data_IF_285737907669
#
_entry.id   IF_285737907669
#
_cell.length_a   1.000
_cell.length_b   1.000
_cell.length_c   1.000
_cell.angle_alpha   90.00
_cell.angle_beta   90.00
_cell.angle_gamma   90.00
#
_symmetry.space_group_name_H-M   'P 1'
#
loop_
_entity.id
_entity.type
_entity.pdbx_description
1 polymer ?
#
# COMPACT_ATOMS: atom_id res chain seq x y z
N UNK A 1 5.03 3.91 25.46
CA UNK A 1 5.51 4.73 24.87
C UNK A 1 4.82 5.81 24.48
N UNK A 2 4.35 6.41 24.51
CA UNK A 2 3.04 7.54 24.42
C UNK A 2 3.80 8.66 25.37
N UNK A 3 4.24 8.24 26.97
CA UNK A 3 4.62 9.46 27.67
C UNK A 3 5.84 9.97 27.36
N UNK A 4 6.84 8.81 26.92
CA UNK A 4 8.57 8.72 26.37
C UNK A 4 8.08 9.71 25.03
N UNK A 5 7.33 9.38 24.42
CA UNK A 5 7.19 10.39 23.23
C UNK A 5 6.54 11.54 23.41
N UNK A 6 5.65 11.95 24.19
CA UNK A 6 5.56 13.37 24.14
C UNK A 6 6.52 13.96 25.01
N UNK A 7 6.81 13.37 26.00
CA UNK A 7 8.18 13.91 26.90
C UNK A 7 9.41 14.38 26.24
N UNK A 8 9.80 13.48 24.85
CA UNK A 8 10.98 13.99 23.77
C UNK A 8 10.30 14.67 23.01
N UNK A 9 9.13 14.93 22.45
CA UNK A 9 8.45 15.92 21.50
C UNK A 9 8.50 17.64 22.73
N UNK A 10 8.34 17.38 23.66
CA UNK A 10 8.40 18.77 24.12
C UNK A 10 9.67 18.93 24.69
N UNK A 11 10.84 18.63 24.92
CA UNK A 11 12.07 18.73 25.08
C UNK A 11 12.48 19.63 23.70
N UNK A 12 11.97 18.59 22.40
CA UNK A 12 13.01 18.63 21.21
C UNK A 12 12.06 20.16 20.62
N UNK A 13 10.59 20.47 20.96
CA UNK A 13 10.09 21.48 20.57
C UNK A 13 10.08 22.53 21.28
N UNK A 14 10.71 23.02 22.18
CA UNK A 14 10.94 23.57 23.11
C UNK A 14 11.71 24.77 22.53
N UNK A 15 11.67 26.14 22.60
CA UNK A 15 12.46 27.02 22.06
C UNK A 15 11.97 27.08 20.36
N UNK A 16 11.48 26.18 19.33
CA UNK A 16 10.90 26.43 18.07
C UNK A 16 9.45 26.87 17.89
N UNK A 17 9.63 28.06 18.09
CA UNK A 17 8.71 28.97 17.92
C UNK A 17 8.40 29.83 16.76
N UNK A 18 7.32 28.80 15.72
CA UNK A 18 7.40 29.04 14.53
C UNK A 18 5.59 30.82 14.70
N UNK A 19 6.26 31.28 14.24
CA UNK A 19 5.24 32.70 14.45
C UNK A 19 4.14 32.04 13.97
N UNK A 20 2.72 32.23 14.85
CA UNK A 20 1.59 32.17 15.11
C UNK A 20 1.10 33.53 14.40
N UNK A 21 0.99 33.33 12.93
CA UNK A 21 -0.05 33.99 12.39
C UNK A 21 -1.29 33.48 12.35
N UNK A 22 -2.25 34.01 12.61
CA UNK A 22 -3.71 34.30 12.42
C UNK A 22 -4.94 33.43 11.58
N UNK A 23 -4.09 32.31 10.91
CA UNK A 23 -4.95 32.00 9.60
C UNK A 23 -6.07 31.56 10.03
N UNK A 24 -7.23 32.44 9.46
CA UNK A 24 -8.46 32.19 9.34
C UNK A 24 -8.80 30.82 8.80
N UNK A 25 -8.98 30.11 9.95
CA UNK A 25 -9.76 28.34 9.45
C UNK A 25 -10.30 28.32 8.70
N UNK A 26 -10.18 27.67 7.71
CA UNK A 26 -10.99 26.82 6.42
C UNK A 26 -12.35 26.10 7.06
N UNK A 27 -13.11 26.79 7.81
CA UNK A 27 -14.03 25.49 8.14
C UNK A 27 -14.90 25.17 7.39
N UNK A 28 -15.33 25.72 6.11
CA UNK A 28 -16.07 25.29 5.08
C UNK A 28 -15.35 23.96 4.31
N UNK A 29 -14.12 24.19 4.02
CA UNK A 29 -13.12 23.47 3.28
C UNK A 29 -12.73 22.54 3.88
N UNK A 30 -12.17 22.27 5.39
CA UNK A 30 -12.48 21.76 6.21
C UNK A 30 -13.51 20.25 6.63
N UNK A 31 -14.11 20.53 6.80
CA UNK A 31 -15.63 20.08 6.47
C UNK A 31 -16.38 18.81 5.07
N UNK A 32 -15.51 19.64 3.92
CA UNK A 32 -15.89 18.78 2.79
C UNK A 32 -15.04 18.14 2.81
N UNK A 33 -13.58 18.39 3.47
CA UNK A 33 -12.20 17.38 3.35
C UNK A 33 -12.99 16.22 4.54
N UNK A 34 -13.33 16.81 5.38
CA UNK A 34 -13.53 15.12 6.48
C UNK A 34 -14.78 14.59 6.08
N UNK A 35 -16.00 14.78 5.15
CA UNK A 35 -16.76 14.35 4.55
C UNK A 35 -16.39 13.70 3.42
N UNK A 36 -15.90 14.09 2.49
CA UNK A 36 -15.26 13.80 0.90
C UNK A 36 -14.14 12.83 1.54
N UNK A 37 -13.26 12.84 1.58
CA UNK A 37 -12.19 11.80 2.70
C UNK A 37 -12.43 10.91 3.16
N UNK A 38 -12.76 11.19 4.83
CA UNK A 38 -13.57 10.48 5.05
C UNK A 38 -14.47 9.55 4.70
N UNK A 39 -15.19 9.89 3.79
CA UNK A 39 -16.38 9.34 3.34
C UNK A 39 -16.08 7.75 2.30
N UNK A 40 -14.82 8.51 1.60
CA UNK A 40 -14.37 7.89 0.84
C UNK A 40 -13.47 6.62 1.08
N UNK A 41 -12.65 6.41 2.45
CA UNK A 41 -11.91 5.66 2.99
C UNK A 41 -13.02 4.82 3.28
N UNK A 42 -13.86 5.23 4.59
CA UNK A 42 -14.75 4.05 4.49
C UNK A 42 -15.53 3.26 3.52
N UNK A 43 -15.79 3.71 2.73
CA UNK A 43 -16.25 3.04 1.57
C UNK A 43 -15.62 2.18 0.80
N UNK A 44 -13.98 2.66 1.07
CA UNK A 44 -12.99 1.37 0.40
C UNK A 44 -12.83 0.72 1.37
N UNK A 45 -12.98 0.77 2.81
CA UNK A 45 -12.36 0.32 3.58
C UNK A 45 -13.55 -1.02 4.44
N UNK A 46 -15.21 -0.55 3.95
CA UNK A 46 -16.02 -1.65 4.06
C UNK A 46 -16.81 -1.98 2.81
N UNK A 47 -16.00 -1.64 1.35
CA UNK A 47 -16.23 -1.95 -0.05
C UNK A 47 -16.76 -3.67 0.29
N UNK A 48 -15.15 -4.33 0.27
CA UNK A 48 -15.57 -5.73 0.38
C UNK A 48 -16.64 -6.23 1.81
N UNK A 49 -16.58 -5.58 2.52
CA UNK A 49 -17.33 -6.50 3.83
C UNK A 49 -18.92 -5.99 3.45
N UNK A 50 -19.28 -5.00 2.91
CA UNK A 50 -20.29 -4.47 2.31
C UNK A 50 -20.92 -4.64 1.28
N UNK A 51 -20.25 -5.49 0.50
CA UNK A 51 -20.87 -6.48 -1.05
C UNK A 51 -21.03 -4.64 -1.57
N UNK A 52 -20.07 -4.23 -1.78
CA UNK A 52 -20.08 -2.79 -2.64
C UNK A 52 -20.80 -1.67 -2.96
N UNK A 53 -21.39 -2.16 -4.32
CA UNK A 53 -22.49 -0.92 -4.96
C UNK A 53 -23.96 -2.01 -4.62
N UNK A 54 -23.94 -2.70 -4.32
CA UNK A 54 -25.19 -3.79 -3.59
C UNK A 54 -25.87 -3.08 -2.25
N UNK A 55 -24.87 -2.56 -1.43
CA UNK A 55 -25.33 -2.29 -0.48
C UNK A 55 -25.16 -0.95 -0.45
N UNK A 56 -26.78 -0.36 -0.09
CA UNK A 56 -27.27 1.44 0.16
C UNK A 56 -26.17 1.93 0.93
N UNK A 57 -25.60 1.38 1.84
CA UNK A 57 -24.35 2.03 2.92
C UNK A 57 -23.32 2.47 1.94
N UNK A 58 -22.95 1.75 1.06
CA UNK A 58 -21.71 1.97 0.22
C UNK A 58 -22.07 3.06 -1.01
N UNK A 59 -23.57 3.10 -1.35
CA UNK A 59 -23.89 3.84 -2.63
C UNK A 59 -24.21 5.07 -1.78
N UNK A 60 -24.28 5.30 -0.41
CA UNK A 60 -25.00 6.78 0.13
C UNK A 60 -23.44 7.26 0.15
N UNK A 61 -22.20 6.41 0.92
CA UNK A 61 -20.80 6.85 1.32
C UNK A 61 -20.28 7.33 0.02
N UNK A 62 -20.75 6.57 -1.16
CA UNK A 62 -19.56 6.93 -2.73
C UNK A 62 -20.48 8.31 -3.06
N UNK A 63 -22.14 8.85 -3.09
CA UNK A 63 -22.29 9.65 -3.65
C UNK A 63 -22.04 10.82 -2.68
N UNK A 64 -21.79 10.89 -1.33
CA UNK A 64 -21.61 12.02 -0.07
C UNK A 64 -19.65 12.36 -0.23
N UNK A 65 -19.08 11.29 -0.50
CA UNK A 65 -17.80 11.86 -0.99
C UNK A 65 -17.66 12.25 -2.69
N UNK A 66 -17.93 11.79 -3.95
CA UNK A 66 -18.03 12.29 -4.61
C UNK A 66 -18.75 13.87 -4.43
N UNK A 67 -19.51 14.07 -4.09
CA UNK A 67 -20.42 15.62 -3.97
C UNK A 67 -19.17 16.27 -3.28
N UNK A 68 -19.02 15.81 -1.62
CA UNK A 68 -18.09 16.71 -1.17
C UNK A 68 -16.55 16.79 -1.75
N UNK A 69 -16.11 15.69 -2.75
CA UNK A 69 -14.43 16.16 -3.64
C UNK A 69 -14.56 16.85 -4.10
N UNK A 70 -16.09 17.05 -5.23
CA UNK A 70 -15.75 17.94 -6.42
C UNK A 70 -16.47 19.73 -5.62
N UNK A 71 -17.02 19.59 -4.77
CA UNK A 71 -17.62 20.64 -3.91
C UNK A 71 -16.04 21.03 -3.15
N UNK A 72 -15.15 20.33 -2.74
CA UNK A 72 -14.16 20.66 -1.88
C UNK A 72 -12.74 20.88 -3.47
N UNK A 73 -13.04 20.79 -4.26
CA UNK A 73 -12.02 20.87 -5.27
C UNK A 73 -12.68 22.33 -5.90
N UNK A 74 -14.16 22.68 -6.24
CA UNK A 74 -14.08 24.17 -6.36
C UNK A 74 -13.98 24.74 -5.42
N UNK A 75 -14.61 24.70 -3.99
CA UNK A 75 -14.53 25.21 -3.03
C UNK A 75 -12.57 25.97 -3.51
N UNK A 76 -11.62 24.93 -3.01
CA UNK A 76 -10.22 25.48 -2.55
C UNK A 76 -9.80 26.05 -4.17
N UNK A 77 -9.95 26.09 -5.12
CA UNK A 77 -9.90 26.50 -6.02
C UNK A 77 -10.10 27.99 -5.86
N UNK A 78 -11.01 28.37 -5.51
CA UNK A 78 -11.94 29.81 -5.14
C UNK A 78 -11.02 30.31 -4.12
N UNK A 79 -10.77 29.98 -3.18
CA UNK A 79 -10.38 30.29 -1.55
C UNK A 79 -9.25 31.39 -1.60
N UNK A 80 -9.47 32.43 -0.87
CA UNK A 80 -8.33 32.91 -0.46
C UNK A 80 -6.85 32.34 0.66
N UNK A 81 -7.75 31.38 1.24
CA UNK A 81 -6.74 30.82 2.31
C UNK A 81 -6.71 29.16 2.43
N UNK A 82 -6.59 28.35 0.49
CA UNK A 82 -6.68 26.75 0.91
C UNK A 82 -6.02 25.97 1.57
N UNK A 83 -6.75 24.99 2.08
CA UNK A 83 -6.22 24.21 2.71
C UNK A 83 -5.48 23.21 1.99
N UNK A 84 -5.43 22.86 0.86
CA UNK A 84 -5.08 21.76 -0.22
C UNK A 84 -4.76 23.35 -1.39
N UNK A 85 -3.08 23.45 -1.28
CA UNK A 85 -2.54 24.81 -2.00
C UNK A 85 -2.55 24.10 -3.74
N UNK A 86 -3.48 24.28 -4.59
CA UNK A 86 -3.07 23.03 -5.76
C UNK A 86 -2.20 23.93 -6.68
N UNK A 87 -1.53 25.01 -6.62
CA UNK A 87 -0.97 25.54 -6.88
C UNK A 87 0.77 25.12 -6.77
N UNK A 88 1.05 24.52 -5.85
CA UNK A 88 2.26 22.84 -6.11
C UNK A 88 2.25 22.47 -7.01
N UNK A 89 1.11 21.85 -7.60
CA UNK A 89 1.50 21.15 -8.63
C UNK A 89 1.50 21.76 -9.82
N UNK A 90 2.03 22.90 -9.83
CA UNK A 90 2.62 23.47 -10.93
C UNK A 90 4.36 23.45 -10.77
N UNK A 91 4.81 22.92 -9.55
CA UNK A 91 6.11 22.67 -9.84
C UNK A 91 5.99 21.12 -10.37
N UNK A 92 7.28 20.80 -11.52
CA UNK A 92 7.15 19.52 -11.63
C UNK A 92 8.15 18.64 -10.85
N UNK A 93 8.94 19.13 -9.94
CA UNK A 93 9.31 18.29 -8.90
C UNK A 93 8.24 17.50 -7.77
N UNK A 94 6.85 18.81 -7.37
CA UNK A 94 6.38 18.30 -6.60
C UNK A 94 5.39 17.31 -7.14
N UNK A 95 5.03 17.69 -8.26
CA UNK A 95 3.93 16.39 -9.38
C UNK A 95 4.16 14.90 -9.55
N UNK A 96 5.83 15.14 -10.14
CA UNK A 96 6.71 13.79 -10.53
C UNK A 96 7.03 13.10 -8.80
N UNK A 97 6.79 13.87 -7.71
CA UNK A 97 7.33 13.45 -6.43
C UNK A 97 5.92 12.97 -5.49
N UNK A 98 4.93 13.34 -5.99
CA UNK A 98 3.68 13.08 -5.55
C UNK A 98 2.72 12.52 -6.49
N UNK A 99 2.97 12.06 -7.85
CA UNK A 99 2.56 11.27 -8.58
C UNK A 99 2.84 10.27 -8.41
N UNK A 100 4.64 9.59 -7.79
CA UNK A 100 5.32 8.61 -7.35
C UNK A 100 4.71 8.21 -6.30
N UNK A 101 5.05 9.45 -5.20
CA UNK A 101 4.15 8.29 -3.68
C UNK A 101 3.31 8.01 -3.57
N UNK A 102 2.28 8.53 -4.49
CA UNK A 102 0.90 8.30 -4.59
C UNK A 102 0.49 6.62 -5.27
N UNK A 103 1.10 6.45 -6.18
CA UNK A 103 1.22 5.12 -7.01
C UNK A 103 2.00 4.42 -6.31
N UNK A 104 3.43 4.71 -6.01
CA UNK A 104 3.93 3.39 -4.98
C UNK A 104 2.97 3.19 -3.62
N UNK A 105 2.93 4.10 -2.90
CA UNK A 105 2.14 3.81 -1.45
C UNK A 105 0.85 2.64 -2.02
N UNK A 106 0.39 3.12 -3.34
CA UNK A 106 -1.63 2.16 -3.35
C UNK A 106 -0.71 0.89 -3.57
N UNK A 107 0.07 0.16 -4.51
CA UNK A 107 1.01 -0.98 -4.44
C UNK A 107 1.79 -1.54 -3.22
N UNK A 108 2.20 -0.54 -2.59
CA UNK A 108 2.68 -0.84 -1.28
C UNK A 108 1.80 -1.27 -0.07
N UNK A 109 0.26 -0.34 -0.02
CA UNK A 109 -0.12 -0.61 1.02
C UNK A 109 -1.28 -1.28 0.72
N UNK A 110 -1.12 -1.88 -0.49
CA UNK A 110 -1.98 -3.59 -0.94
C UNK A 110 -1.07 -5.10 -0.60
N UNK A 111 0.06 -4.65 -0.97
CA UNK A 111 0.91 -5.50 -0.70
C UNK A 111 1.25 -6.12 0.96
N UNK A 112 0.84 -4.78 1.90
CA UNK A 112 1.45 -5.32 3.18
C UNK A 112 0.00 -5.63 3.55
N UNK A 113 -1.09 -5.85 3.89
CA UNK A 113 -2.20 -6.17 4.16
C UNK A 113 -2.51 -7.57 3.33
N UNK A 114 -1.80 -7.72 2.01
CA UNK A 114 -2.78 -8.82 1.42
C UNK A 114 -1.64 -10.20 1.34
N UNK A 115 -0.60 -10.02 2.21
CA UNK A 115 0.80 -11.13 2.60
C UNK A 115 0.01 -11.60 3.98
N UNK A 116 -0.07 -10.91 5.29
CA UNK A 116 -0.51 -11.57 6.22
C UNK A 116 -1.69 -11.88 6.32
N UNK A 117 -2.98 -11.58 5.25
CA UNK A 117 -3.83 -12.59 5.31
C UNK A 117 -3.78 -13.42 4.36
N UNK A 118 -2.86 -13.42 3.44
CA UNK A 118 -2.25 -14.87 2.62
C UNK A 118 -1.64 -15.84 3.50
N UNK A 119 -0.97 -15.61 4.06
CA UNK A 119 -0.63 -16.87 5.25
C UNK A 119 -1.60 -16.92 6.28
N UNK A 120 -2.57 -16.02 6.62
CA UNK A 120 -3.87 -16.87 7.55
C UNK A 120 -5.03 -17.70 6.64
N UNK A 121 -5.34 -17.77 5.51
CA UNK A 121 -6.03 -18.24 4.67
C UNK A 121 -5.34 -19.94 4.37
N UNK A 122 -4.73 -19.72 3.60
CA UNK A 122 -3.80 -20.67 2.91
C UNK A 122 -2.58 -21.69 4.15
N UNK A 123 -2.13 -21.30 4.99
CA UNK A 123 -1.57 -21.59 6.10
C UNK A 123 -1.73 -21.65 7.40
N UNK A 124 -2.94 -21.33 7.94
CA UNK A 124 -3.94 -21.33 9.22
C UNK A 124 -3.28 -20.78 9.90
N UNK A 125 -2.10 -19.71 9.91
CA UNK A 125 -1.48 -18.98 10.70
C UNK A 125 -2.62 -18.05 11.58
N UNK A 126 -2.02 -17.94 12.43
CA UNK A 126 -2.81 -16.68 13.23
C UNK A 126 -2.59 -15.73 13.15
N UNK A 127 -2.98 -14.21 13.58
CA UNK A 127 -3.06 -13.41 13.51
C UNK A 127 -1.26 -12.63 14.18
N UNK A 128 -0.87 -13.39 15.10
CA UNK A 128 0.76 -13.04 16.15
C UNK A 128 1.45 -14.02 15.01
N UNK A 129 1.64 -15.12 14.32
CA UNK A 129 2.52 -15.90 13.57
C UNK A 129 2.61 -15.37 12.18
N UNK A 130 1.56 -14.72 11.65
CA UNK A 130 1.80 -14.20 10.50
C UNK A 130 1.89 -12.82 10.52
N UNK A 131 2.01 -11.93 11.35
CA UNK A 131 2.39 -10.64 12.23
C UNK A 131 3.93 -10.93 12.00
N UNK A 132 4.74 -11.93 13.09
CA UNK A 132 6.06 -12.12 13.29
C UNK A 132 6.67 -12.48 11.53
N UNK A 133 6.07 -13.60 11.06
CA UNK A 133 6.34 -13.42 10.02
C UNK A 133 7.03 -12.20 8.55
N UNK A 134 6.31 -11.47 8.83
CA UNK A 134 6.06 -10.09 8.28
C UNK A 134 7.03 -9.06 9.20
N UNK A 135 7.27 -9.10 10.15
CA UNK A 135 8.15 -8.22 11.13
C UNK A 135 9.48 -7.77 10.89
N UNK A 136 10.19 -8.50 9.87
CA UNK A 136 11.58 -8.74 9.50
C UNK A 136 11.36 -7.67 8.67
N UNK A 137 10.62 -7.45 8.26
CA UNK A 137 10.63 -5.65 7.11
C UNK A 137 11.01 -4.12 7.56
N UNK A 138 11.17 -4.37 9.10
CA UNK A 138 11.59 -2.90 10.23
C UNK A 138 12.67 -3.16 10.34
N UNK A 139 13.38 -3.64 10.06
CA UNK A 139 14.79 -4.27 10.70
C UNK A 139 16.14 -3.70 9.52
N UNK A 140 15.86 -3.71 8.63
CA UNK A 140 16.85 -2.90 7.79
C UNK A 140 16.34 -1.30 7.74
N UNK A 141 15.43 -0.56 7.65
CA UNK A 141 14.63 0.55 8.30
C UNK A 141 15.34 1.22 9.07
N UNK A 142 15.36 0.54 10.14
CA UNK A 142 15.53 1.28 11.83
C UNK A 142 17.42 1.00 11.69
N UNK A 143 18.12 0.19 10.70
CA UNK A 143 19.26 0.58 10.73
C UNK A 143 19.94 1.17 9.09
N UNK A 144 19.32 1.18 8.55
CA UNK A 144 19.29 2.29 7.25
C UNK A 144 18.96 3.23 6.94
N UNK A 145 18.24 3.99 7.75
CA UNK A 145 17.68 4.92 7.92
C UNK A 145 18.15 6.26 8.32
N UNK A 146 18.47 5.95 9.63
CA UNK A 146 19.81 6.88 10.23
C UNK A 146 20.87 7.42 9.46
N UNK A 147 22.01 6.35 8.83
CA UNK A 147 22.95 6.03 7.41
C UNK A 147 22.49 7.20 6.50
N UNK A 148 21.27 6.84 6.02
CA UNK A 148 20.94 7.53 4.50
C UNK A 148 20.44 9.23 5.49
N UNK A 149 20.19 9.34 6.35
CA UNK A 149 19.92 10.86 7.20
C UNK A 149 20.92 11.54 7.01
N UNK A 150 21.91 10.43 7.40
CA UNK A 150 23.56 11.18 7.65
C UNK A 150 23.96 11.66 6.27
N UNK A 151 23.85 10.60 5.12
CA UNK A 151 24.65 10.58 3.75
C UNK A 151 24.01 11.19 2.86
N UNK A 152 22.84 11.42 2.94
CA UNK A 152 21.29 11.95 1.97
C UNK A 152 22.22 12.98 1.12
N UNK A 153 22.65 13.83 1.86
CA UNK A 153 23.18 15.03 1.43
C UNK A 153 23.97 15.33 0.33
N UNK A 154 24.90 14.05 0.16
CA UNK A 154 25.78 13.91 -0.88
C UNK A 154 25.35 12.89 -1.93
N UNK A 155 24.10 12.49 -1.55
CA UNK A 155 23.98 11.17 -2.80
C UNK A 155 22.66 11.97 -3.30
N UNK A 156 22.87 11.38 -4.86
CA UNK A 156 21.22 11.88 -5.70
C UNK A 156 20.03 11.03 -5.06
N UNK A 157 19.27 11.87 -4.80
CA UNK A 157 18.08 11.28 -3.73
C UNK A 157 17.12 10.71 -4.79
N UNK A 158 17.20 10.99 -6.53
CA UNK A 158 16.69 9.77 -7.66
C UNK A 158 17.55 8.58 -7.51
N UNK A 159 18.58 8.21 -7.18
CA UNK A 159 18.85 7.19 -7.15
C UNK A 159 18.67 6.49 -5.75
N UNK A 160 18.46 6.70 -4.62
CA UNK A 160 18.11 6.12 -3.77
C UNK A 160 16.64 5.49 -4.19
N UNK A 161 15.41 6.72 -4.60
CA UNK A 161 14.64 6.01 -4.93
C UNK A 161 14.46 4.81 -6.03
N UNK A 162 15.37 5.02 -6.96
CA UNK A 162 15.52 4.17 -7.96
C UNK A 162 15.99 2.87 -7.51
N UNK A 163 16.68 2.42 -6.47
CA UNK A 163 17.34 1.75 -5.44
C UNK A 163 15.70 0.60 -5.47
N UNK A 164 15.01 1.67 -4.15
CA UNK A 164 13.52 1.56 -3.24
C UNK A 164 13.13 0.91 -4.83
N UNK A 165 12.75 0.89 -5.79
CA UNK A 165 11.73 0.47 -6.51
C UNK A 165 12.46 -0.46 -7.18
N UNK A 166 13.44 -0.65 -8.08
CA UNK A 166 13.69 -2.13 -7.97
C UNK A 166 14.06 -2.81 -6.71
N UNK A 167 14.57 -2.46 -5.83
CA UNK A 167 14.25 -3.47 -4.61
C UNK A 167 13.08 -4.50 -4.53
N UNK A 168 11.71 -3.03 -4.67
CA UNK A 168 10.37 -3.64 -4.35
C UNK A 168 10.04 -4.45 -5.69
N UNK A 169 10.75 -4.34 -6.58
CA UNK A 169 10.17 -4.87 -8.11
C UNK A 169 10.64 -6.55 -8.25
N UNK A 170 12.32 -6.46 -7.52
CA UNK A 170 12.70 -8.03 -7.16
C UNK A 170 12.27 -8.81 -6.02
N UNK A 171 11.86 -7.63 -4.85
CA UNK A 171 11.07 -8.86 -3.54
C UNK A 171 9.67 -9.67 -3.97
N UNK A 172 8.95 -8.01 -5.20
CA UNK A 172 7.68 -8.55 -5.13
C UNK A 172 7.59 -10.20 -6.28
N UNK A 173 8.48 -9.79 -7.23
CA UNK A 173 9.11 -11.12 -8.61
C UNK A 173 9.45 -12.18 -7.35
N UNK A 174 10.27 -12.17 -6.20
CA UNK A 174 11.15 -13.31 -6.06
C UNK A 174 9.42 -13.75 -4.86
N UNK A 175 8.57 -13.04 -4.40
CA UNK A 175 7.65 -13.75 -3.86
C UNK A 175 6.64 -14.16 -4.76
N UNK A 176 6.78 -13.42 -5.72
CA UNK A 176 5.44 -14.29 -6.90
C UNK A 176 6.08 -15.86 -7.53
N UNK A 177 7.26 -16.28 -7.61
CA UNK A 177 8.01 -17.47 -8.08
C UNK A 177 8.16 -18.38 -7.17
N UNK A 178 7.77 -17.82 -5.66
CA UNK A 178 8.69 -18.65 -4.61
C UNK A 178 7.42 -18.91 -3.44
N UNK A 179 5.92 -18.23 -3.38
CA UNK A 179 5.12 -18.69 -3.12
C UNK A 179 4.39 -19.86 -3.78
N UNK A 180 4.69 -21.33 -3.20
CA UNK A 180 3.33 -22.09 -2.80
C UNK A 180 3.13 -22.71 -1.87
N UNK A 181 1.83 -23.32 -1.50
CA UNK A 181 1.48 -23.98 -0.26
C UNK A 181 2.59 -24.78 0.58
N UNK A 182 3.28 -25.38 0.07
CA UNK A 182 4.09 -25.96 0.66
C UNK A 182 5.35 -24.93 1.65
N UNK A 183 5.70 -23.80 1.40
CA UNK A 183 6.48 -22.93 1.10
C UNK A 183 6.99 -23.12 2.70
N UNK A 184 8.42 -23.16 3.08
CA UNK A 184 8.87 -23.07 4.59
C UNK A 184 8.89 -22.06 5.16
N UNK A 185 9.10 -21.29 6.34
CA UNK A 185 8.95 -20.51 6.88
C UNK A 185 10.09 -19.24 6.87
N UNK A 186 11.18 -19.85 6.54
CA UNK A 186 12.38 -19.23 5.89
C UNK A 186 12.27 -18.54 4.42
N UNK A 187 11.25 -19.20 3.78
CA UNK A 187 11.34 -18.89 2.26
C UNK A 187 10.02 -17.70 2.00
N UNK A 188 9.24 -17.32 3.11
CA UNK A 188 8.63 -15.96 3.87
C UNK A 188 9.34 -15.09 4.00
N UNK A 189 10.43 -15.07 5.21
CA UNK A 189 10.85 -14.04 5.63
C UNK A 189 11.97 -13.87 4.59
N UNK A 190 12.82 -14.30 4.06
CA UNK A 190 13.54 -13.99 3.48
C UNK A 190 13.55 -12.60 2.26
N UNK A 191 12.56 -12.60 1.45
CA UNK A 191 12.05 -11.70 0.37
C UNK A 191 11.89 -10.31 1.56
N UNK A 192 10.68 -10.76 2.61
CA UNK A 192 10.08 -9.77 3.62
C UNK A 192 11.72 -9.04 4.38
N UNK A 193 12.70 -9.53 4.53
CA UNK A 193 13.90 -8.99 4.99
C UNK A 193 14.68 -8.23 4.43
N UNK A 194 14.43 -8.42 2.80
CA UNK A 194 15.48 -7.90 1.77
C UNK A 194 14.53 -6.43 1.47
N UNK A 195 13.32 -6.80 1.14
CA UNK A 195 12.21 -6.07 1.36
C UNK A 195 12.22 -4.53 2.32
N UNK A 196 13.06 -4.90 3.11
CA UNK A 196 13.16 -3.84 4.05
C UNK A 196 14.14 -2.81 4.11
N UNK A 197 15.30 -3.17 3.05
CA UNK A 197 16.40 -2.37 2.21
C UNK A 197 15.36 -1.05 1.16
N UNK A 198 14.47 -1.49 0.88
CA UNK A 198 13.20 -0.84 -0.54
C UNK A 198 12.32 0.20 0.38
N UNK A 199 12.32 -0.44 1.34
CA UNK A 199 11.20 0.40 2.75
C UNK A 199 11.97 1.74 3.08
N UNK A 200 13.60 1.28 3.59
CA UNK A 200 14.38 2.48 4.08
C UNK A 200 14.60 3.55 3.16
N UNK A 201 14.60 3.40 1.75
CA UNK A 201 15.01 4.21 0.79
C UNK A 201 13.60 4.31 0.37
N UNK A 202 12.65 4.60 0.22
CA UNK A 202 11.13 4.71 0.43
C UNK A 202 10.88 6.32 0.58
N UNK A 203 10.34 6.75 1.39
CA UNK A 203 9.83 7.68 1.60
C UNK A 203 10.78 8.85 2.12
N UNK A 204 12.04 8.66 2.58
CA UNK A 204 12.62 10.18 2.94
C UNK A 204 12.94 10.69 1.40
N UNK A 205 13.47 9.78 0.56
CA UNK A 205 14.00 10.45 -0.42
C UNK A 205 13.11 10.78 -1.37
N UNK A 206 11.45 10.53 -1.60
CA UNK A 206 10.80 10.98 -2.33
C UNK A 206 10.00 12.06 -1.70
N UNK A 207 9.66 11.96 -0.84
CA UNK A 207 9.44 13.65 -0.10
C UNK A 207 10.60 14.68 0.10
N UNK A 208 11.67 14.65 -0.07
CA UNK A 208 12.95 15.41 -0.47
C UNK A 208 12.61 16.07 -1.76
N UNK A 209 12.45 15.05 -2.93
CA UNK A 209 12.32 15.25 -4.29
C UNK A 209 10.95 16.49 -4.58
N UNK A 210 9.89 15.47 -4.00
CA UNK A 210 9.01 16.63 -3.50
C UNK A 210 8.45 17.85 -3.13
N UNK A 211 9.58 17.92 -2.16
CA UNK A 211 9.19 19.47 -1.58
C UNK A 211 10.88 20.05 -1.91
N UNK A 212 11.56 19.72 -2.70
CA UNK A 212 12.58 20.33 -3.28
C UNK A 212 12.33 21.59 -4.47
N UNK A 213 12.97 22.57 -3.96
CA UNK A 213 13.19 24.17 -4.28
C UNK A 213 11.10 24.71 -3.95
N UNK A 214 10.78 24.33 -2.71
CA UNK A 214 9.47 24.92 -2.28
C UNK A 214 10.18 25.88 -1.56
N UNK A 215 9.61 27.12 -1.47
CA UNK A 215 9.45 28.14 -0.10
C UNK A 215 9.02 27.46 0.82
N UNK A 216 10.14 27.92 1.83
CA UNK A 216 9.87 27.58 3.46
C UNK A 216 8.13 27.89 3.84
N UNK A 217 7.31 28.86 3.57
CA UNK A 217 6.25 29.39 3.60
C UNK A 217 4.90 28.42 3.52
N UNK A 218 5.85 27.00 1.78
CA UNK A 218 4.95 26.32 1.45
C UNK A 218 4.87 24.59 1.63
N UNK A 219 5.82 25.09 2.93
CA UNK A 219 5.93 23.15 3.48
C UNK A 219 5.23 22.54 4.36
N UNK A 220 4.66 23.38 4.89
CA UNK A 220 3.27 22.72 5.81
C UNK A 220 2.37 21.95 4.87
N UNK A 221 2.13 22.86 3.61
CA UNK A 221 1.09 22.79 2.27
C UNK A 221 1.40 21.68 1.66
N UNK A 222 2.57 21.88 1.59
CA UNK A 222 2.43 20.32 0.68
C UNK A 222 3.31 19.03 1.27
N UNK A 223 3.65 19.20 2.69
CA UNK A 223 3.46 18.03 3.33
C UNK A 223 2.24 17.47 3.83
N UNK A 224 0.93 18.53 4.52
CA UNK A 224 -0.48 17.53 4.49
C UNK A 224 -0.82 17.31 3.00
N UNK A 225 -0.60 18.27 2.39
CA UNK A 225 -0.81 17.39 0.50
C UNK A 225 -0.11 16.19 -0.18
N UNK A 226 0.55 15.98 0.64
CA UNK A 226 1.51 14.41 0.33
C UNK A 226 0.93 13.78 1.22
N UNK A 227 0.49 14.10 2.37
CA UNK A 227 0.11 13.08 3.67
C UNK A 227 -1.63 12.56 2.67
N UNK A 228 -2.09 13.14 2.72
CA UNK A 228 -3.70 13.30 1.91
C UNK A 228 -3.54 12.41 0.74
N UNK A 229 -2.59 12.83 -0.11
CA UNK A 229 -2.53 11.28 -1.18
C UNK A 229 -1.92 10.31 -0.75
N UNK A 230 -0.89 10.01 0.23
CA UNK A 230 -0.48 8.97 0.40
C UNK A 230 -1.35 8.33 1.00
N UNK A 231 -1.92 8.50 2.53
CA UNK A 231 -2.92 8.07 2.98
C UNK A 231 -4.48 7.91 1.97
N UNK A 232 -4.90 8.46 1.37
CA UNK A 232 -6.06 8.30 0.18
C UNK A 232 -5.60 7.41 -0.22
N UNK A 233 -4.43 7.06 -1.23
CA UNK A 233 -3.57 5.76 -1.97
C UNK A 233 -3.44 4.48 -0.89
N UNK A 234 -3.46 4.51 0.25
CA UNK A 234 -3.05 3.75 0.84
C UNK A 234 -4.27 2.95 1.51
N UNK A 235 -5.63 3.36 1.48
CA UNK A 235 -7.09 2.73 1.60
C UNK A 235 -7.72 2.33 -0.25
N UNK A 236 -6.85 2.73 -0.75
CA UNK A 236 -7.88 2.77 -2.04
C UNK A 236 -6.74 1.17 -2.46
N UNK A 237 -5.50 1.25 -2.33
CA UNK A 237 -4.80 0.03 -2.73
C UNK A 237 -4.86 -0.97 -2.28
N UNK A 238 -5.24 -0.86 -0.51
CA UNK A 238 -5.53 -1.86 0.20
C UNK A 238 -6.65 -2.45 -0.31
N UNK A 239 -7.68 -2.14 -0.58
CA UNK A 239 -9.75 -1.82 -0.97
C UNK A 239 -9.25 -2.64 -2.82
N UNK A 240 -8.79 -2.22 -3.30
CA UNK A 240 -8.58 -2.54 -4.58
C UNK A 240 -7.83 -3.95 -4.32
N UNK A 241 -6.60 -3.97 -3.96
CA UNK A 241 -5.88 -5.61 -4.23
C UNK A 241 -6.70 -6.53 -3.07
N UNK A 242 -7.76 -6.12 -2.48
CA UNK A 242 -8.07 -7.19 -1.95
C UNK A 242 -9.44 -7.80 -2.33
N UNK A 243 -9.50 -6.86 -3.78
CA UNK A 243 -11.18 -6.94 -4.03
C UNK A 243 -10.37 -7.82 -5.46
N UNK A 244 -9.63 -7.09 -6.08
CA UNK A 244 -8.95 -8.21 -7.50
C UNK A 244 -8.60 -9.58 -6.83
N UNK A 245 -7.87 -9.85 -5.12
CA UNK A 245 -7.16 -10.78 -5.42
C UNK A 245 -8.56 -12.11 -4.31
N UNK A 246 -9.94 -11.60 -4.29
CA UNK A 246 -11.12 -12.35 -4.51
C UNK A 246 -11.51 -12.83 -5.67
N UNK A 247 -12.07 -11.35 -6.34
CA UNK A 247 -12.07 -11.83 -7.51
C UNK A 247 -11.10 -13.27 -8.69
N UNK A 248 -10.21 -12.94 -8.46
CA UNK A 248 -8.94 -13.75 -9.06
C UNK A 248 -8.87 -15.00 -8.66
N UNK A 249 -9.27 -15.25 -7.51
CA UNK A 249 -9.27 -16.49 -6.67
C UNK A 249 -10.73 -16.94 -7.08
N UNK A 250 -11.58 -16.38 -6.77
CA UNK A 250 -12.93 -17.19 -7.63
C UNK A 250 -12.90 -17.79 -9.11
N UNK A 251 -12.05 -16.96 -9.99
CA UNK A 251 -11.96 -16.84 -11.33
C UNK A 251 -10.74 -18.23 -11.09
N UNK A 252 -9.98 -18.74 -10.64
CA UNK A 252 -8.54 -19.74 -10.73
C UNK A 252 -9.57 -20.68 -10.56
N UNK A 253 -10.16 -20.46 -8.86
CA UNK A 253 -10.98 -21.78 -8.59
C UNK A 253 -12.42 -22.60 -9.57
N UNK A 254 -12.85 -21.55 -10.36
CA UNK A 254 -13.97 -21.84 -10.99
C UNK A 254 -12.96 -23.02 -12.24
N UNK A 255 -11.90 -22.08 -12.91
CA UNK A 255 -11.03 -23.36 -13.82
C UNK A 255 -10.19 -24.33 -13.20
N UNK A 256 -10.35 -24.68 -12.60
CA UNK A 256 -9.46 -25.66 -11.57
C UNK A 256 -10.95 -26.56 -11.31
N UNK A 257 -11.93 -26.11 -11.03
CA UNK A 257 -12.57 -27.13 -10.64
C UNK A 257 -13.52 -27.99 -12.21
N UNK A 258 -13.43 -26.84 -13.14
CA UNK A 258 -13.86 -27.01 -14.36
C UNK A 258 -13.42 -27.97 -14.82
N UNK A 259 -11.44 -28.04 -14.23
CA UNK A 259 -10.99 -29.12 -15.20
C UNK A 259 -11.17 -31.19 -14.48
N UNK A 260 -12.09 -30.64 -13.30
CA UNK A 260 -12.00 -32.05 -12.46
C UNK A 260 -13.56 -32.60 -13.06
N UNK A 261 -13.32 -33.44 -13.97
CA UNK A 261 -14.60 -33.74 -14.78
C UNK A 261 -14.62 -35.39 -14.45
N UNK A 262 -15.89 -36.21 -13.99
CA UNK A 262 -15.68 -37.17 -13.49
C UNK A 262 -15.13 -38.27 -14.56
N UNK A 263 -15.31 -37.96 -15.89
CA UNK A 263 -14.17 -38.97 -16.69
C UNK A 263 -13.10 -38.46 -16.88
N UNK A 264 -12.77 -37.72 -16.03
CA UNK A 264 -11.33 -37.82 -15.78
C UNK A 264 -10.49 -38.99 -15.55
N UNK A 265 -9.63 -39.46 -16.28
CA UNK A 265 -8.84 -41.00 -15.52
C UNK A 265 -7.86 -40.31 -14.41
N UNK A 266 -7.29 -39.25 -14.24
CA UNK A 266 -6.91 -38.77 -12.94
C UNK A 266 -7.72 -38.74 -11.86
N UNK A 267 -8.35 -38.07 -11.88
CA UNK A 267 -9.55 -38.26 -10.82
C UNK A 267 -10.14 -39.41 -10.53
N UNK A 268 -10.27 -40.51 -11.03
CA UNK A 268 -11.21 -41.80 -11.20
C UNK A 268 -9.80 -42.42 -10.39
N UNK A 269 -8.84 -42.41 -10.70
CA UNK A 269 -7.53 -43.00 -9.91
C UNK A 269 -7.58 -42.16 -8.52
N UNK A 270 -7.00 -41.14 -8.55
CA UNK A 270 -7.15 -40.49 -7.09
C UNK A 270 -8.40 -40.64 -6.08
N UNK A 271 -9.99 -40.74 -6.15
CA UNK A 271 -10.81 -41.20 -5.81
C UNK A 271 -11.03 -42.11 -5.19
N UNK A 272 -10.27 -43.20 -5.95
CA UNK A 272 -10.12 -44.93 -4.98
C UNK A 272 -9.29 -44.73 -4.13
N UNK A 273 -8.64 -43.88 -4.15
CA UNK A 273 -7.04 -43.88 -3.46
C UNK A 273 -7.92 -43.19 -2.05
N UNK A 274 -8.78 -42.02 -2.27
CA UNK A 274 -9.10 -41.23 -1.32
C UNK A 274 -10.48 -41.70 -0.66
N UNK A 275 -10.95 -42.40 -1.53
CA UNK A 275 -12.34 -43.24 -1.05
C UNK A 275 -11.76 -44.26 0.17
N UNK A 276 -10.97 -44.91 0.11
CA UNK A 276 -10.42 -45.61 1.22
C UNK A 276 -9.92 -44.88 2.57
N UNK A 277 -9.96 -43.92 2.63
CA UNK A 277 -9.04 -42.60 3.59
C UNK A 277 -10.07 -42.19 3.98
N UNK A 278 -11.15 -41.49 3.45
CA UNK A 278 -12.32 -40.64 3.70
C UNK A 278 -13.41 -41.52 3.89
N UNK A 279 -13.74 -42.51 3.12
CA UNK A 279 -14.82 -43.79 3.76
C UNK A 279 -16.22 -43.08 3.14
N UNK A 280 -16.23 -41.98 2.12
CA UNK A 280 -17.32 -41.59 1.67
C UNK A 280 -16.84 -40.23 0.55
N UNK A 281 -17.21 -40.60 -0.84
CA UNK A 281 -16.95 -39.29 -2.08
C UNK A 281 -16.93 -38.07 -1.46
N UNK A 282 -18.13 -37.92 -0.63
CA UNK A 282 -18.14 -36.17 -0.21
C UNK A 282 -17.39 -35.88 0.73
N UNK A 283 -16.37 -36.77 1.32
CA UNK A 283 -15.53 -36.45 2.14
C UNK A 283 -13.65 -35.88 1.21
N UNK A 284 -13.65 -37.13 0.20
CA UNK A 284 -13.19 -36.97 -0.64
C UNK A 284 -13.27 -35.20 -1.47
N UNK A 285 -14.47 -35.06 -2.33
CA UNK A 285 -14.39 -34.11 -2.49
C UNK A 285 -14.62 -32.49 -1.77
N UNK A 286 -14.84 -32.43 -0.83
CA UNK A 286 -14.52 -31.71 0.52
C UNK A 286 -12.96 -31.03 0.60
N UNK A 287 -12.09 -32.38 0.82
CA UNK A 287 -10.64 -32.35 0.57
C UNK A 287 -10.31 -31.74 -0.64
N UNK A 288 -10.98 -31.98 -2.07
CA UNK A 288 -10.29 -31.59 -3.45
C UNK A 288 -10.73 -29.88 -3.50
N UNK A 289 -11.74 -29.56 -3.32
CA UNK A 289 -12.15 -28.36 -2.88
C UNK A 289 -11.51 -27.42 -1.94
N UNK A 290 -11.11 -27.90 -0.95
CA UNK A 290 -9.88 -27.23 0.28
C UNK A 290 -8.69 -26.97 -0.33
N UNK A 291 -8.35 -27.80 -1.62
CA UNK A 291 -6.88 -27.77 -2.54
C UNK A 291 -7.02 -26.89 -3.46
N UNK A 292 -8.17 -26.67 -4.24
CA UNK A 292 -8.40 -25.99 -4.99
C UNK A 292 -8.44 -24.66 -4.41
N UNK A 293 -9.23 -24.12 -3.48
CA UNK A 293 -9.18 -23.35 -2.98
C UNK A 293 -7.68 -22.47 -2.43
N UNK A 294 -6.98 -23.42 -1.43
CA UNK A 294 -5.25 -22.79 -1.11
C UNK A 294 -4.57 -22.48 -2.65
N UNK A 295 -5.10 -23.07 -3.68
CA UNK A 295 -3.94 -23.04 -4.96
C UNK A 295 -4.41 -21.58 -5.32
N UNK A 296 -5.70 -21.54 -5.73
CA UNK A 296 -6.24 -20.46 -6.31
C UNK A 296 -6.27 -19.39 -5.69
N UNK A 297 -6.75 -19.20 -4.23
CA UNK A 297 -5.40 -18.15 -3.21
C UNK A 297 -4.30 -17.65 -3.82
N UNK A 298 -3.30 -18.46 -3.65
CA UNK A 298 -1.85 -18.82 -3.88
C UNK A 298 -1.70 -17.93 -5.58
N UNK A 299 -2.21 -18.67 -6.59
CA UNK A 299 -1.86 -18.11 -8.11
C UNK A 299 -2.48 -16.81 -7.84
N UNK A 300 -3.76 -16.27 -7.33
CA UNK A 300 -4.06 -15.32 -7.50
C UNK A 300 -3.15 -14.36 -6.28
N UNK A 301 -2.68 -14.29 -5.92
CA UNK A 301 -1.79 -13.32 -4.81
C UNK A 301 -0.25 -13.40 -5.79
N UNK A 302 0.12 -14.52 -6.22
CA UNK A 302 1.26 -14.05 -7.03
C UNK A 302 1.12 -13.18 -8.75
N UNK A 303 -0.19 -13.71 -9.00
CA UNK A 303 -0.60 -12.33 -10.25
C UNK A 303 -0.36 -11.04 -9.61
N UNK A 304 -1.07 -11.01 -8.36
CA UNK A 304 -0.93 -8.91 -8.02
C UNK A 304 0.26 -8.95 -7.42
N UNK A 305 1.35 -9.79 -6.80
CA UNK A 305 2.54 -9.26 -6.91
C UNK A 305 3.44 -8.98 -7.79
N UNK A 306 3.06 -10.12 -8.66
CA UNK A 306 3.92 -9.58 -10.44
C UNK A 306 3.46 -8.50 -10.83
N UNK A 307 2.00 -7.74 -10.75
CA UNK A 307 1.48 -6.71 -11.29
C UNK A 307 2.03 -5.49 -10.60
N UNK A 308 2.36 -5.93 -9.17
CA UNK A 308 2.82 -4.52 -7.86
C UNK A 308 4.81 -4.61 -8.83
N UNK A 309 5.25 -5.94 -9.24
CA UNK A 309 6.77 -5.50 -9.53
C UNK A 309 6.66 -5.67 -10.49
N UNK A 310 6.18 -5.20 -12.01
CA UNK A 310 5.90 -4.05 -12.81
C UNK A 310 6.24 -2.89 -12.67
N UNK A 311 4.76 -2.47 -11.62
CA UNK A 311 4.29 -1.22 -11.45
C UNK A 311 5.55 -0.39 -10.90
N UNK A 312 6.11 -1.49 -10.23
CA UNK A 312 7.31 -0.20 -9.53
C UNK A 312 8.72 0.04 -10.64
N UNK A 313 9.14 -1.12 -11.78
CA UNK A 313 9.65 -0.77 -12.91
C UNK A 313 9.05 0.36 -13.80
N UNK A 314 8.18 0.69 -13.78
CA UNK A 314 7.71 1.84 -14.48
C UNK A 314 7.42 3.08 -13.54
N UNK A 315 7.43 2.68 -12.54
CA UNK A 315 7.58 4.08 -11.41
C UNK A 315 8.94 4.22 -11.50
N UNK A 316 9.96 3.32 -11.56
CA UNK A 316 11.24 3.71 -11.70
C UNK A 316 11.65 5.12 -13.15
N UNK A 317 11.44 4.77 -13.81
CA UNK A 317 11.23 5.60 -15.02
C UNK A 317 10.64 6.70 -14.98
N UNK A 318 9.42 7.11 -13.89
CA UNK A 318 8.54 8.47 -13.60
C UNK A 318 9.74 9.23 -12.81
N UNK A 319 10.59 8.29 -11.58
CA UNK A 319 11.53 9.37 -10.97
C UNK A 319 12.25 10.13 -11.92
N UNK A 320 13.07 9.43 -12.76
CA UNK A 320 14.00 10.00 -13.65
C UNK A 320 13.58 11.67 -14.37
N UNK A 321 12.17 11.93 -14.48
CA UNK A 321 11.45 13.23 -14.91
C UNK A 321 11.84 14.04 -14.17
N UNK A 322 12.46 14.35 -12.71
CA UNK A 322 12.48 14.79 -12.07
C UNK A 322 13.77 16.15 -12.04
N UNK A 323 13.85 17.19 -12.07
CA UNK A 323 15.21 17.77 -12.13
C UNK A 323 16.16 18.15 -11.11
N UNK A 324 17.20 17.95 -11.25
CA UNK A 324 18.19 18.36 -9.53
C UNK A 324 18.31 19.85 -9.55
N UNK A 325 18.80 20.30 -8.55
CA UNK A 325 19.64 19.61 -7.71
C UNK A 325 18.27 19.51 -6.83
N UNK A 326 18.60 18.40 -5.50
CA UNK A 326 17.63 18.30 -4.51
C UNK A 326 18.15 18.12 -3.07
N UNK A 327 18.70 19.89 -2.89
CA UNK A 327 18.62 19.97 -2.09
C UNK A 327 17.67 20.39 -0.85
N UNK A 328 17.77 19.57 0.54
CA UNK A 328 16.62 19.84 1.67
C UNK A 328 17.62 20.89 2.16
N UNK A 329 16.94 22.06 1.81
CA UNK A 329 17.65 23.57 2.78
C UNK A 329 16.39 23.43 3.76
N UNK A 330 16.84 22.64 4.89
CA UNK A 330 15.67 22.80 6.34
C UNK A 330 16.55 21.58 6.91
N UNK A 331 17.25 20.85 7.41
CA UNK A 331 17.91 20.63 8.56
C UNK A 331 19.31 21.29 9.35
N UNK A 332 19.37 22.41 9.83
CA UNK A 332 20.12 23.61 10.10
C UNK A 332 19.70 23.66 11.61
#
# INVERSE_FOLDING_TARGET
MGIIVLTLCLTLLKGRETETSPVKMNLPGLTLLVLGVGGLQIMLDKGRDLDWFNSSTIIILTVVSVISLISLVIWESTSENPILDLSLFKSRNFTIGIVSITCAYLFYSGAIVLMPQLLQETMGYNAIWAGLAYAPIGIMPLLISPLIGRYGNKIDMRLLVTFSFLMYAVCYYWRSVTFMPTIDFTGIILPQFFQGFAVACFFLPLTTISFSGLPDNKFANASSMSNFFRTLSGSVGTSLTMTLWGRRESLHHSQLTATIDQFNPVFNSSSQIMDKYYGSLSGVLNEINNEITQQSLSISANEIFRMAAIAFILLTVLVWFAKPPFTAKGVG
#
